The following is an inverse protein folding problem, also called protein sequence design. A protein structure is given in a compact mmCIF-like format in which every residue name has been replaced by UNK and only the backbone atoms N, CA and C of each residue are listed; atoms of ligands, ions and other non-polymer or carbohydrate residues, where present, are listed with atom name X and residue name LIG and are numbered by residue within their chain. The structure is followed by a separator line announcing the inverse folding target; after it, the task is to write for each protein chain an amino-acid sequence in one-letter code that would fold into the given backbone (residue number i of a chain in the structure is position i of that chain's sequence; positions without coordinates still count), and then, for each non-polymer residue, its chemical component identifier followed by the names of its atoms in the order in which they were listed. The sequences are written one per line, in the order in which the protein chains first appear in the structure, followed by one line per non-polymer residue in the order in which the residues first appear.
data_IF_094012243548
#
_entry.id   IF_094012243548
#
_cell.length_a   1.000
_cell.length_b   1.000
_cell.length_c   1.000
_cell.angle_alpha   90.00
_cell.angle_beta   90.00
_cell.angle_gamma   90.00
#
_symmetry.space_group_name_H-M   'P 1'
#
loop_
_entity.id
_entity.type
_entity.pdbx_description
1 polymer ?
#
# COMPACT_ATOMS: atom_id res chain seq x y z
N UNK A 1 -38.54 -33.03 52.39
CA UNK A 1 -39.37 -31.59 51.55
C UNK A 1 -38.42 -31.21 51.23
N UNK A 2 -38.34 -29.89 49.90
CA UNK A 2 -39.43 -30.36 48.38
C UNK A 2 -38.85 -29.23 47.98
N UNK A 3 -38.45 -29.52 46.42
CA UNK A 3 -38.20 -28.88 45.19
C UNK A 3 -38.04 -27.22 45.45
N UNK A 4 -37.24 -26.42 44.22
CA UNK A 4 -36.73 -25.48 44.22
C UNK A 4 -36.79 -24.63 43.18
N UNK A 5 -36.68 -23.20 43.41
CA UNK A 5 -36.80 -22.45 42.13
C UNK A 5 -37.90 -21.61 41.63
N UNK A 6 -37.94 -20.05 41.70
CA UNK A 6 -38.27 -19.29 40.93
C UNK A 6 -37.49 -18.07 40.27
N UNK A 7 -37.33 -17.87 38.93
CA UNK A 7 -36.65 -17.32 38.14
C UNK A 7 -37.64 -16.02 37.88
N UNK A 8 -37.90 -15.16 38.22
CA UNK A 8 -38.46 -14.14 37.80
C UNK A 8 -37.98 -14.03 36.08
N UNK A 9 -39.33 -13.87 35.23
CA UNK A 9 -38.80 -13.16 33.93
C UNK A 9 -38.66 -11.47 33.74
N UNK A 10 -37.70 -11.30 33.21
CA UNK A 10 -36.83 -9.76 32.91
C UNK A 10 -37.40 -9.75 31.57
N UNK A 11 -37.93 -9.01 30.51
CA UNK A 11 -38.64 -8.97 29.47
C UNK A 11 -37.44 -7.67 29.04
N UNK A 12 -35.97 -7.96 28.19
CA UNK A 12 -35.96 -7.11 27.43
C UNK A 12 -34.92 -7.15 26.04
N UNK A 13 -36.30 -6.65 25.38
CA UNK A 13 -36.33 -6.30 23.95
C UNK A 13 -34.88 -6.17 23.20
N UNK A 14 -34.63 -7.29 22.37
CA UNK A 14 -33.17 -7.09 21.62
C UNK A 14 -33.46 -6.83 20.46
N UNK A 15 -32.86 -5.35 19.94
CA UNK A 15 -32.71 -4.99 18.66
C UNK A 15 -32.09 -5.77 17.56
N UNK A 16 -32.43 -6.87 17.19
CA UNK A 16 -32.18 -7.86 16.27
C UNK A 16 -32.07 -7.29 14.98
N UNK A 17 -31.03 -6.60 14.40
CA UNK A 17 -30.87 -5.86 13.02
C UNK A 17 -30.57 -7.19 12.12
N UNK A 18 -31.73 -7.09 11.45
CA UNK A 18 -31.81 -8.45 10.34
C UNK A 18 -30.63 -7.57 9.02
N UNK A 19 -29.93 -8.58 8.46
CA UNK A 19 -29.02 -8.15 7.33
C UNK A 19 -29.94 -8.02 6.35
N UNK A 20 -30.47 -7.03 5.32
CA UNK A 20 -31.29 -6.86 3.82
C UNK A 20 -30.46 -7.86 3.29
N UNK A 21 -31.32 -9.41 2.43
CA UNK A 21 -30.81 -10.03 1.48
C UNK A 21 -30.22 -8.94 0.18
N UNK A 22 -29.54 -9.21 -0.38
CA UNK A 22 -29.15 -8.67 -2.07
C UNK A 22 -30.05 -9.05 -2.84
N UNK A 23 -30.99 -9.36 -3.68
CA UNK A 23 -31.36 -9.84 -4.78
C UNK A 23 -30.32 -9.47 -6.43
N UNK A 24 -30.08 -10.58 -6.19
CA UNK A 24 -29.39 -10.20 -7.94
C UNK A 24 -30.64 -9.76 -9.43
N UNK A 25 -30.24 -9.03 -10.34
CA UNK A 25 -31.60 -8.71 -11.38
C UNK A 25 -31.72 -9.77 -12.03
N UNK A 26 -32.49 -10.18 -12.64
CA UNK A 26 -32.50 -11.15 -12.75
C UNK A 26 -32.72 -10.55 -14.97
N UNK A 27 -31.73 -11.18 -15.82
CA UNK A 27 -32.18 -11.05 -17.42
C UNK A 27 -33.63 -11.14 -17.80
N UNK A 28 -34.20 -11.03 -18.82
CA UNK A 28 -35.52 -11.28 -19.92
C UNK A 28 -34.52 -12.21 -21.04
N UNK A 29 -34.91 -13.25 -21.40
CA UNK A 29 -34.69 -13.35 -22.51
C UNK A 29 -36.33 -14.34 -22.82
N UNK A 30 -36.45 -13.57 -24.16
CA UNK A 30 -37.06 -14.18 -24.89
C UNK A 30 -37.19 -13.89 -26.39
N UNK A 31 -37.08 -14.75 -27.14
CA UNK A 31 -37.46 -14.38 -28.83
C UNK A 31 -39.01 -13.87 -28.93
N UNK A 32 -38.65 -13.46 -29.96
CA UNK A 32 -39.84 -13.86 -31.75
C UNK A 32 -39.34 -13.00 -33.01
N UNK A 33 -39.23 -13.29 -33.86
CA UNK A 33 -39.17 -12.88 -35.03
C UNK A 33 -40.62 -12.38 -36.11
N UNK A 34 -40.18 -10.88 -37.10
CA UNK A 34 -40.88 -11.02 -38.23
C UNK A 34 -40.69 -9.88 -38.74
N UNK A 35 -39.64 -10.09 -39.89
CA UNK A 35 -39.48 -8.75 -40.89
C UNK A 35 -40.35 -9.08 -42.06
N UNK A 36 -41.33 -8.43 -42.27
CA UNK A 36 -41.62 -8.74 -43.75
C UNK A 36 -41.47 -6.96 -44.49
N UNK A 37 -41.02 -7.01 -45.80
CA UNK A 37 -41.04 -6.01 -46.70
C UNK A 37 -42.32 -5.26 -47.22
N UNK A 38 -42.07 -3.81 -47.08
CA UNK A 38 -43.43 -3.33 -47.58
C UNK A 38 -43.38 -2.18 -47.97
N UNK A 39 -42.68 -1.84 -49.24
CA UNK A 39 -42.65 -0.66 -49.97
C UNK A 39 -43.50 0.69 -50.02
N UNK A 40 -42.96 1.91 -49.64
CA UNK A 40 -43.46 3.08 -51.03
C UNK A 40 -43.12 4.28 -50.28
N UNK A 41 -42.17 5.19 -50.72
CA UNK A 41 -42.21 6.35 -51.08
C UNK A 41 -42.53 7.42 -51.00
N UNK A 42 -41.82 8.58 -49.93
CA UNK A 42 -41.84 10.00 -50.48
C UNK A 42 -42.76 11.06 -49.45
N UNK A 43 -42.43 11.67 -48.01
CA UNK A 43 -42.07 13.23 -48.79
C UNK A 43 -41.39 14.03 -47.10
N UNK A 44 -40.01 14.57 -47.11
CA UNK A 44 -39.84 15.87 -46.32
C UNK A 44 -39.59 15.81 -45.06
N UNK A 45 -39.23 15.78 -44.25
CA UNK A 45 -38.77 17.12 -43.15
C UNK A 45 -37.70 15.99 -42.04
N UNK A 46 -36.94 17.50 -42.08
CA UNK A 46 -35.50 17.39 -41.11
C UNK A 46 -35.65 16.67 -39.99
N UNK A 47 -34.38 16.35 -39.97
CA UNK A 47 -34.36 15.49 -38.22
C UNK A 47 -32.79 14.71 -38.57
N UNK A 48 -31.99 15.62 -37.91
CA UNK A 48 -30.36 15.02 -37.35
C UNK A 48 -30.61 13.78 -37.15
N UNK A 49 -29.57 12.72 -37.88
CA UNK A 49 -28.98 12.13 -37.25
C UNK A 49 -27.53 12.00 -36.88
N UNK A 50 -28.24 11.84 -35.27
CA UNK A 50 -26.85 11.97 -34.32
C UNK A 50 -25.42 11.23 -34.57
N UNK A 51 -24.40 10.63 -35.18
CA UNK A 51 -23.34 10.06 -35.14
C UNK A 51 -23.12 9.23 -33.99
N UNK A 52 -23.74 8.09 -33.89
CA UNK A 52 -22.83 7.22 -32.61
C UNK A 52 -21.52 6.73 -33.28
N UNK A 53 -20.58 7.60 -32.29
CA UNK A 53 -19.62 7.77 -31.97
C UNK A 53 -18.85 8.00 -31.77
N UNK A 54 -18.11 7.93 -30.54
CA UNK A 54 -16.63 8.42 -30.03
C UNK A 54 -16.18 9.44 -30.47
N UNK A 55 -15.99 11.36 -30.37
CA UNK A 55 -15.78 12.37 -31.27
C UNK A 55 -15.17 11.95 -32.02
N UNK A 56 -14.54 12.07 -33.14
CA UNK A 56 -13.09 11.82 -33.78
C UNK A 56 -12.44 12.99 -33.32
N UNK A 57 -11.28 12.56 -32.48
CA UNK A 57 -10.53 13.51 -31.88
C UNK A 57 -10.21 13.75 -30.06
N UNK A 58 -9.85 12.48 -29.67
CA UNK A 58 -9.84 12.10 -28.62
C UNK A 58 -7.75 12.10 -29.15
N UNK A 59 -7.40 13.46 -29.75
CA UNK A 59 -6.22 13.59 -29.64
C UNK A 59 -5.47 13.41 -28.38
N UNK A 60 -4.57 12.32 -28.45
CA UNK A 60 -3.63 11.68 -27.09
C UNK A 60 -2.53 13.07 -27.04
N UNK A 61 -3.09 14.19 -26.29
CA UNK A 61 -2.16 15.09 -25.63
C UNK A 61 -1.18 14.51 -25.84
N UNK A 62 0.12 14.53 -26.03
CA UNK A 62 1.65 13.89 -25.46
C UNK A 62 1.40 14.41 -24.17
N UNK A 63 1.57 13.36 -23.39
CA UNK A 63 1.85 13.15 -21.84
C UNK A 63 2.96 14.36 -21.83
N UNK A 64 2.85 15.76 -21.20
CA UNK A 64 3.84 16.52 -21.32
C UNK A 64 4.90 15.79 -20.06
N UNK A 65 5.72 16.07 -21.44
CA UNK A 65 7.15 15.59 -20.37
C UNK A 65 7.64 16.40 -19.32
N UNK A 66 7.01 16.35 -18.10
CA UNK A 66 7.21 17.69 -17.30
C UNK A 66 8.65 17.64 -17.40
N UNK A 67 9.67 18.28 -17.78
CA UNK A 67 10.35 19.20 -17.89
C UNK A 67 10.66 20.35 -16.80
N UNK A 68 10.01 19.95 -16.23
CA UNK A 68 10.19 21.18 -14.92
C UNK A 68 11.48 20.60 -14.07
N UNK A 69 11.56 21.98 -13.43
CA UNK A 69 12.82 21.46 -12.52
C UNK A 69 12.35 20.79 -11.40
N UNK A 70 13.12 19.64 -11.37
CA UNK A 70 11.87 18.79 -9.86
C UNK A 70 12.45 18.47 -9.05
N UNK A 71 12.12 20.17 -8.29
CA UNK A 71 12.72 20.36 -7.18
C UNK A 71 12.08 19.69 -5.58
N UNK A 72 11.04 18.87 -6.04
CA UNK A 72 9.51 17.75 -5.38
C UNK A 72 9.87 17.04 -5.18
N UNK A 73 9.07 16.23 -3.93
CA UNK A 73 9.83 14.53 -3.86
C UNK A 73 9.23 13.45 -4.94
N UNK A 74 9.79 12.93 -5.49
CA UNK A 74 9.58 12.47 -6.47
C UNK A 74 9.36 10.64 -5.85
N UNK A 75 8.15 9.97 -5.79
CA UNK A 75 7.74 8.75 -6.04
C UNK A 75 9.24 7.57 -6.54
N UNK A 76 9.11 6.73 -5.87
CA UNK A 76 10.08 5.36 -6.72
C UNK A 76 9.61 4.28 -5.97
N UNK A 77 10.02 3.13 -6.68
CA UNK A 77 9.92 1.69 -6.54
C UNK A 77 11.21 1.12 -6.25
N UNK A 78 11.84 0.86 -5.11
CA UNK A 78 12.76 0.23 -5.47
C UNK A 78 12.48 -1.58 -5.21
N UNK A 79 12.85 -2.35 -6.05
CA UNK A 79 12.98 -3.96 -6.07
C UNK A 79 14.28 -4.46 -5.69
N UNK A 80 14.15 -4.83 -4.39
CA UNK A 80 15.70 -5.55 -3.97
C UNK A 80 15.47 -7.62 -4.08
N UNK A 81 16.11 -7.93 -4.50
CA UNK A 81 16.76 -9.07 -5.10
C UNK A 81 16.61 -10.06 -4.05
N UNK A 82 16.28 -11.48 -3.91
CA UNK A 82 16.24 -12.48 -2.87
C UNK A 82 18.36 -12.72 -2.41
N UNK A 83 18.33 -12.66 -1.08
CA UNK A 83 19.79 -12.66 -0.46
C UNK A 83 20.42 -11.34 -0.54
N UNK A 84 19.72 -10.02 -0.84
CA UNK A 84 20.25 -8.81 -0.28
C UNK A 84 19.67 -8.44 0.58
N UNK A 85 20.83 -7.55 1.30
CA UNK A 85 20.32 -6.90 2.33
C UNK A 85 19.46 -5.59 2.14
N UNK A 86 18.42 -5.31 2.87
CA UNK A 86 17.18 -4.56 2.28
C UNK A 86 18.19 -3.04 2.69
N UNK A 87 18.97 -2.93 4.08
CA UNK A 87 18.84 -1.54 4.55
C UNK A 87 20.11 -1.29 3.80
N UNK A 88 21.49 -2.39 3.33
CA UNK A 88 22.84 -1.49 2.01
C UNK A 88 22.04 -1.36 1.01
N UNK A 89 21.09 -1.85 0.59
CA UNK A 89 20.38 -1.36 -0.59
C UNK A 89 19.57 -0.45 -0.99
N UNK A 90 19.20 -0.19 0.28
CA UNK A 90 18.89 1.30 0.47
C UNK A 90 20.04 2.38 0.58
N UNK A 91 20.52 2.44 1.32
CA UNK A 91 21.90 3.49 1.56
C UNK A 91 22.60 3.30 -0.02
N UNK A 92 22.93 2.41 -0.63
CA UNK A 92 23.62 2.63 -2.09
C UNK A 92 22.82 2.88 -3.15
N UNK A 93 21.36 2.68 -3.13
CA UNK A 93 20.53 3.64 -3.78
C UNK A 93 21.28 5.13 -3.90
N UNK A 94 20.74 5.81 -2.16
CA UNK A 94 20.60 7.14 -1.77
C UNK A 94 21.95 7.48 -2.25
N UNK A 95 23.21 6.66 -1.65
CA UNK A 95 24.24 7.35 -2.21
C UNK A 95 24.98 7.42 -3.70
N UNK A 96 24.84 6.40 -4.31
CA UNK A 96 24.71 6.36 -6.08
C UNK A 96 23.96 7.45 -6.25
N UNK A 97 22.47 8.01 -6.15
CA UNK A 97 21.82 9.06 -6.84
C UNK A 97 22.22 10.23 -6.33
N UNK A 98 23.09 10.26 -5.38
CA UNK A 98 22.79 11.28 -4.23
C UNK A 98 21.76 12.41 -4.03
N UNK A 99 20.66 11.34 -3.84
CA UNK A 99 19.25 11.70 -3.23
C UNK A 99 19.18 11.31 -1.28
N UNK A 100 18.07 11.79 -0.81
CA UNK A 100 17.36 11.36 0.55
C UNK A 100 16.29 10.24 0.21
N UNK A 101 16.20 9.73 0.58
CA UNK A 101 14.84 8.52 0.70
C UNK A 101 14.20 8.10 1.80
N UNK A 102 12.86 8.84 1.83
CA UNK A 102 11.65 8.17 2.77
C UNK A 102 11.26 6.66 2.31
N UNK A 103 11.20 5.60 2.94
CA UNK A 103 10.87 4.67 2.85
C UNK A 103 9.51 4.40 3.32
N UNK A 104 7.98 4.49 2.64
CA UNK A 104 6.99 4.86 3.30
C UNK A 104 6.48 3.32 3.55
N UNK A 105 6.49 2.03 2.76
CA UNK A 105 6.40 0.87 3.17
C UNK A 105 6.92 -0.36 2.14
N UNK A 106 7.14 -1.49 2.37
CA UNK A 106 7.71 -2.35 2.01
C UNK A 106 6.91 -3.31 1.86
N UNK A 107 6.88 -4.78 0.75
CA UNK A 107 6.43 -5.87 0.99
C UNK A 107 7.21 -7.07 0.53
N UNK A 108 7.23 -7.92 1.19
CA UNK A 108 7.90 -9.36 0.64
C UNK A 108 8.18 -10.36 1.81
N UNK A 109 9.36 -10.80 1.35
CA UNK A 109 9.38 -12.30 2.37
C UNK A 109 11.04 -11.83 2.86
N UNK A 110 11.27 -12.25 4.35
CA UNK A 110 13.42 -11.71 4.77
C UNK A 110 12.99 -13.19 4.96
N UNK A 111 14.76 -13.59 5.19
CA UNK A 111 15.55 -14.69 5.69
C UNK A 111 15.76 -14.80 6.81
N UNK A 112 16.30 -13.21 7.36
CA UNK A 112 16.84 -13.20 8.38
C UNK A 112 17.09 -11.78 8.46
N UNK A 113 16.61 -10.99 10.01
CA UNK A 113 16.01 -9.73 10.60
C UNK A 113 16.77 -9.66 11.73
N UNK A 114 17.35 -8.74 12.36
CA UNK A 114 18.00 -8.16 13.92
C UNK A 114 17.12 -7.44 14.43
N UNK A 115 16.67 -7.61 15.30
CA UNK A 115 15.79 -6.25 15.59
C UNK A 115 16.59 -5.42 16.57
N UNK A 116 16.37 -4.08 17.22
CA UNK A 116 17.12 -3.97 17.95
C UNK A 116 15.57 -3.23 19.22
N UNK A 117 15.18 -3.08 20.23
CA UNK A 117 14.57 -2.24 20.87
C UNK A 117 15.17 -0.66 21.31
N UNK A 118 14.84 0.52 20.55
CA UNK A 118 15.71 1.82 20.71
C UNK A 118 15.22 2.06 22.50
N UNK A 119 13.83 1.90 22.91
CA UNK A 119 13.44 1.88 24.22
C UNK A 119 14.40 1.29 25.25
N UNK A 120 15.00 0.23 24.66
CA UNK A 120 15.36 -0.42 26.06
C UNK A 120 17.06 -0.65 25.80
N UNK A 121 17.98 -0.81 26.49
CA UNK A 121 19.06 -1.43 26.63
C UNK A 121 19.20 -2.83 26.29
N UNK A 122 17.95 -3.61 25.98
CA UNK A 122 18.29 -5.18 25.38
C UNK A 122 19.12 -5.52 24.43
N UNK A 123 19.37 -6.34 24.43
CA UNK A 123 20.76 -6.99 23.36
C UNK A 123 19.56 -7.16 21.86
N UNK A 124 20.36 -7.10 20.66
CA UNK A 124 20.02 -7.10 19.80
C UNK A 124 19.37 -8.70 19.25
N UNK A 125 18.30 -8.82 18.86
CA UNK A 125 17.93 -10.36 18.47
C UNK A 125 17.61 -10.53 16.98
N UNK A 126 18.17 -11.69 16.71
CA UNK A 126 18.39 -12.07 15.48
C UNK A 126 17.28 -13.64 15.28
N UNK A 127 16.90 -12.99 14.32
CA UNK A 127 15.61 -13.58 13.78
C UNK A 127 16.24 -14.58 12.87
N UNK A 128 16.74 -15.66 12.36
CA UNK A 128 16.69 -16.47 11.44
C UNK A 128 15.84 -17.82 10.90
N UNK A 129 14.55 -17.38 10.01
CA UNK A 129 13.52 -17.55 9.77
C UNK A 129 12.60 -17.45 8.59
N UNK A 130 11.90 -17.55 7.91
CA UNK A 130 10.75 -16.49 6.98
C UNK A 130 9.74 -16.18 7.66
N UNK A 131 10.13 -15.15 7.20
CA UNK A 131 9.24 -13.86 7.86
C UNK A 131 8.44 -13.22 7.08
N UNK A 132 7.31 -12.31 6.98
CA UNK A 132 6.42 -11.90 5.98
C UNK A 132 6.74 -10.47 6.44
N UNK A 133 6.97 -9.95 5.74
CA UNK A 133 7.05 -8.20 5.99
C UNK A 133 5.40 -7.50 5.57
N UNK A 134 5.37 -7.28 6.97
CA UNK A 134 3.76 -6.57 7.45
C UNK A 134 3.81 -4.95 7.30
N UNK A 135 5.15 -4.19 7.42
CA UNK A 135 5.37 -2.70 7.50
C UNK A 135 6.63 -2.42 7.46
N UNK A 136 7.18 -1.84 6.67
CA UNK A 136 9.04 -1.18 6.74
C UNK A 136 8.96 0.31 6.40
N UNK A 137 9.12 1.10 7.65
CA UNK A 137 9.39 2.43 7.03
C UNK A 137 10.62 2.91 7.44
N UNK A 138 11.23 4.01 6.71
CA UNK A 138 12.55 4.73 7.20
C UNK A 138 12.53 6.00 6.58
N UNK A 139 13.86 6.86 6.87
CA UNK A 139 14.33 7.75 6.03
C UNK A 139 15.72 7.76 6.66
N UNK A 140 16.23 8.13 5.52
CA UNK A 140 17.72 7.63 5.15
C UNK A 140 18.10 8.84 3.99
N UNK A 141 19.03 10.01 5.36
CA UNK A 141 19.39 10.70 4.70
C UNK A 141 21.19 10.89 4.37
N UNK A 142 21.33 11.42 2.73
CA UNK A 142 22.43 11.30 2.27
C UNK A 142 23.12 12.59 2.59
N UNK A 143 24.32 12.74 3.38
CA UNK A 143 25.03 13.66 3.69
C UNK A 143 26.36 13.82 2.89
N UNK A 144 26.73 14.88 2.12
CA UNK A 144 28.36 14.56 1.28
C UNK A 144 29.12 14.48 2.62
N UNK A 145 29.17 15.63 3.55
CA UNK A 145 30.11 15.55 4.00
C UNK A 145 30.29 15.32 5.44
N UNK A 146 30.06 14.30 5.59
CA UNK A 146 29.35 12.81 6.63
C UNK A 146 29.37 13.39 8.11
N UNK A 147 28.07 13.69 8.37
CA UNK A 147 27.20 12.58 9.66
C UNK A 147 25.98 12.19 8.80
N UNK A 148 26.43 10.66 8.64
CA UNK A 148 25.36 10.29 8.67
C UNK A 148 24.26 10.20 9.54
N UNK A 149 23.17 10.62 9.39
CA UNK A 149 21.86 10.89 10.61
C UNK A 149 21.73 9.35 10.83
N UNK A 150 21.67 8.94 12.47
CA UNK A 150 21.08 7.54 12.42
C UNK A 150 20.08 7.10 11.36
N UNK A 151 19.72 6.85 10.71
CA UNK A 151 18.60 5.84 9.65
C UNK A 151 17.94 5.00 10.57
N UNK A 152 17.66 4.95 11.41
CA UNK A 152 16.26 3.65 12.20
C UNK A 152 15.21 2.93 10.85
N UNK A 153 15.63 2.07 10.69
CA UNK A 153 14.73 1.03 10.13
C UNK A 153 13.26 0.42 11.06
N UNK A 154 12.61 1.25 10.99
CA UNK A 154 10.86 0.27 11.75
C UNK A 154 10.32 -1.04 10.47
N UNK A 155 10.43 -1.73 11.43
CA UNK A 155 9.11 -2.69 10.63
C UNK A 155 8.62 -3.78 11.95
N UNK A 156 7.61 -4.38 10.97
CA UNK A 156 6.52 -4.83 11.78
C UNK A 156 6.86 -6.11 10.72
N UNK A 157 7.07 -8.03 11.12
CA UNK A 157 7.40 -8.85 10.87
C UNK A 157 6.65 -9.92 11.33
N UNK A 158 5.85 -10.81 10.15
CA UNK A 158 4.62 -12.02 10.39
C UNK A 158 5.85 -12.82 10.60
N UNK A 159 5.33 -13.87 11.40
CA UNK A 159 6.25 -15.01 11.69
C UNK A 159 5.19 -16.37 11.24
N UNK A 160 5.55 -17.38 10.63
CA UNK A 160 5.08 -18.36 10.12
C UNK A 160 3.96 -19.14 11.17
N UNK A 161 4.04 -18.80 12.57
CA UNK A 161 3.02 -19.72 13.91
C UNK A 161 1.99 -18.02 14.13
N UNK A 162 1.71 -17.18 13.39
CA UNK A 162 0.86 -15.85 13.40
C UNK A 162 1.35 -15.06 14.47
N UNK A 163 2.77 -15.09 15.11
CA UNK A 163 3.10 -14.01 15.62
C UNK A 163 3.55 -12.79 15.04
N UNK A 164 3.40 -11.79 15.56
CA UNK A 164 4.08 -10.16 15.43
C UNK A 164 5.45 -10.12 16.24
N UNK A 165 6.26 -9.48 14.87
CA UNK A 165 7.33 -8.91 15.85
C UNK A 165 7.95 -7.30 15.56
N UNK A 166 8.04 -6.82 16.23
CA UNK A 166 8.37 -5.36 16.00
C UNK A 166 9.67 -4.64 16.43
N UNK A 167 9.82 -3.72 15.63
CA UNK A 167 11.13 -2.89 16.45
C UNK A 167 12.01 -2.45 15.11
N UNK A 168 12.90 -1.81 15.79
CA UNK A 168 13.69 -0.90 14.47
C UNK A 168 14.95 -2.12 14.11
N UNK A 169 15.24 -2.11 13.12
CA UNK A 169 16.04 -2.94 12.52
C UNK A 169 17.62 -2.34 12.14
N UNK A 170 18.85 -2.75 11.78
CA UNK A 170 19.60 -2.20 10.85
C UNK A 170 20.16 -3.38 9.96
N UNK A 171 19.94 -4.53 10.03
CA UNK A 171 20.04 -5.56 9.21
C UNK A 171 18.86 -6.42 8.73
N UNK A 172 18.55 -6.36 7.51
CA UNK A 172 17.29 -7.68 7.11
C UNK A 172 17.49 -7.90 5.63
N UNK A 173 17.81 -9.50 5.52
CA UNK A 173 18.21 -9.92 4.09
C UNK A 173 17.00 -11.08 3.68
N UNK A 174 16.71 -10.63 2.11
CA UNK A 174 15.52 -11.02 1.61
C UNK A 174 15.77 -12.52 1.31
N UNK A 175 14.39 -12.86 1.55
CA UNK A 175 14.23 -14.42 1.33
C UNK A 175 13.75 -14.31 -0.44
N UNK A 176 12.53 -13.85 -0.72
CA UNK A 176 12.14 -13.20 -1.93
C UNK A 176 12.63 -12.14 -2.41
N UNK A 177 12.16 -11.84 -3.29
CA UNK A 177 11.99 -10.60 -4.24
C UNK A 177 11.33 -9.72 -3.18
N UNK A 178 11.92 -8.65 -2.41
CA UNK A 178 11.07 -7.06 -1.67
C UNK A 178 10.55 -6.26 -2.29
N UNK A 179 9.49 -5.48 -2.35
CA UNK A 179 8.98 -4.63 -3.07
C UNK A 179 8.87 -3.03 -2.05
N UNK A 180 9.83 -2.13 -2.52
CA UNK A 180 9.94 -0.97 -1.21
C UNK A 180 9.35 0.14 -2.51
N UNK A 181 8.48 1.38 -1.51
CA UNK A 181 7.42 2.14 -1.41
C UNK A 181 8.42 2.93 -1.15
N UNK A 182 8.52 4.18 -1.52
CA UNK A 182 9.74 5.19 -1.31
C UNK A 182 9.42 7.05 -2.13
N UNK A 183 9.81 7.96 -0.97
CA UNK A 183 9.98 8.80 -2.04
C UNK A 183 11.43 9.46 -2.22
N UNK A 184 12.04 9.95 -2.86
CA UNK A 184 13.27 10.47 -3.13
C UNK A 184 13.34 12.11 -3.57
N UNK A 185 14.50 12.70 -2.58
CA UNK A 185 14.66 14.58 -2.72
C UNK A 185 15.99 14.41 -2.38
N UNK A 186 16.48 15.90 -3.24
CA UNK A 186 17.42 16.51 -2.95
C UNK A 186 17.45 17.45 -2.02
N UNK A 187 18.69 18.24 -1.72
CA UNK A 187 18.75 19.06 -0.69
C UNK A 187 17.41 18.98 0.29
N UNK A 188 17.12 18.37 0.96
CA UNK A 188 16.05 18.32 2.64
C UNK A 188 16.21 19.23 3.49
N UNK A 189 15.56 20.09 3.79
CA UNK A 189 15.71 20.95 4.91
C UNK A 189 15.07 19.69 6.50
N UNK A 190 15.99 18.82 7.04
CA UNK A 190 15.55 17.54 7.97
C UNK A 190 15.67 18.08 9.28
N UNK A 191 15.06 18.49 10.16
CA UNK A 191 14.60 18.91 11.56
C UNK A 191 15.05 18.11 12.14
N UNK A 192 15.84 17.41 13.11
CA UNK A 192 15.61 16.62 14.29
C UNK A 192 15.14 17.38 15.41
N UNK A 193 13.91 16.81 16.01
CA UNK A 193 13.17 16.95 17.22
C UNK A 193 13.90 15.89 18.34
N UNK A 194 14.63 16.52 18.91
CA UNK A 194 14.76 16.29 20.77
C UNK A 194 13.86 15.19 21.30
N UNK A 195 14.04 14.06 21.64
CA UNK A 195 12.94 13.20 22.43
C UNK A 195 13.69 13.98 24.54
N UNK A 196 12.20 14.54 24.85
CA UNK A 196 13.05 14.94 26.01
C UNK A 196 12.36 13.17 26.87
N UNK A 197 13.93 12.74 27.78
CA UNK A 197 13.98 11.83 28.05
C UNK A 197 12.50 11.80 29.22
N UNK A 198 12.75 10.56 29.42
CA UNK A 198 11.74 10.04 30.59
C UNK A 198 12.71 9.61 31.47
N UNK A 199 12.63 10.33 32.75
CA UNK A 199 13.18 9.72 34.00
C UNK A 199 12.75 9.35 34.60
#
# INVERSE_FOLDING_TARGET
MSVPRDLSHGSSEGDEVHPSHIIPPTLPNHNDPHFNIGNSSCNSAAGTAKPRGRPRGSKNRPKEDSKGENMGMRPVTLEVPAGVDIINQVANFAKSNEVCIAVTAGFGKVSVAVLRNVLSQAPDRVYKEHLAVINFSSTYVFSPLAQATPSFFNVTLDRMNGELIGGTTFRMVTLGKVVLSAYVFQNPHVFTIEVAGFH
#
